data_IF_539637062588
#
_entry.id   IF_539637062588
#
_cell.length_a   1.000
_cell.length_b   1.000
_cell.length_c   1.000
_cell.angle_alpha   90.00
_cell.angle_beta   90.00
_cell.angle_gamma   90.00
#
_symmetry.space_group_name_H-M   'P 1'
#
loop_
_entity.id
_entity.type
_entity.pdbx_description
1 polymer ?
#
# COMPACT_ATOMS: atom_id res chain seq x y z
N UNK A 1 -11.52 -22.60 9.02
CA UNK A 1 -10.14 -22.65 8.21
C UNK A 1 -10.32 -22.31 7.36
N UNK A 2 -8.85 -21.92 6.62
CA UNK A 2 -8.69 -21.22 4.94
C UNK A 2 -6.93 -22.44 4.24
N UNK A 3 -7.06 -22.68 3.02
CA UNK A 3 -6.12 -22.90 2.13
C UNK A 3 -5.56 -21.59 1.37
N UNK A 4 -4.42 -21.10 2.04
CA UNK A 4 -3.69 -20.61 0.54
C UNK A 4 -3.01 -21.58 -0.04
N UNK A 5 -3.13 -21.90 -1.60
CA UNK A 5 -2.46 -22.67 -2.42
C UNK A 5 -1.08 -22.14 -2.70
N UNK A 6 -0.88 -21.04 -2.67
CA UNK A 6 0.79 -20.49 -2.99
C UNK A 6 0.80 -19.42 -2.68
N UNK A 7 2.07 -19.02 -1.54
CA UNK A 7 2.51 -17.73 -1.24
C UNK A 7 3.39 -17.06 -2.19
N UNK A 8 3.19 -15.91 -2.14
CA UNK A 8 3.91 -14.72 -3.34
C UNK A 8 4.65 -15.01 -4.04
N UNK A 9 3.37 -15.74 -5.25
CA UNK A 9 3.95 -15.68 -6.48
C UNK A 9 4.01 -14.22 -7.59
N UNK A 10 5.16 -14.33 -7.70
CA UNK A 10 5.76 -13.09 -8.28
C UNK A 10 5.01 -11.76 -8.99
N UNK A 11 4.97 -10.75 -8.97
CA UNK A 11 4.34 -9.92 -9.69
C UNK A 11 4.62 -10.17 -11.24
N UNK A 12 5.51 -10.47 -12.00
CA UNK A 12 5.67 -10.85 -13.35
C UNK A 12 5.01 -12.23 -13.67
N UNK A 13 4.77 -13.18 -13.18
CA UNK A 13 3.77 -14.00 -13.14
C UNK A 13 2.91 -13.86 -14.09
N UNK A 14 2.47 -14.62 -15.30
CA UNK A 14 1.42 -14.04 -16.20
C UNK A 14 -0.26 -14.07 -15.59
N UNK A 15 -0.45 -13.33 -15.47
CA UNK A 15 -1.91 -12.84 -14.67
C UNK A 15 -3.33 -13.61 -15.00
N UNK A 16 -2.78 -14.19 -16.38
CA UNK A 16 -3.83 -15.46 -17.04
C UNK A 16 -3.95 -16.42 -16.28
N UNK A 17 -2.02 -17.40 -16.66
CA UNK A 17 -1.94 -18.28 -16.09
C UNK A 17 -1.71 -18.28 -14.17
N UNK A 18 -2.02 -17.12 -13.60
CA UNK A 18 -2.06 -17.56 -11.63
C UNK A 18 -3.46 -17.48 -12.11
N UNK A 19 -4.67 -16.86 -11.94
CA UNK A 19 -5.97 -17.00 -12.49
C UNK A 19 -6.73 -18.37 -12.49
N UNK A 20 -5.76 -18.76 -13.56
CA UNK A 20 -6.49 -19.94 -14.14
C UNK A 20 -5.84 -21.20 -12.79
N UNK A 21 -4.60 -21.01 -12.38
CA UNK A 21 -4.18 -22.13 -11.54
C UNK A 21 -4.97 -21.86 -10.25
N UNK A 22 -5.52 -20.95 -9.52
CA UNK A 22 -6.03 -20.38 -8.92
C UNK A 22 -7.66 -20.67 -8.82
N UNK A 23 -8.62 -20.68 -10.09
CA UNK A 23 -9.75 -21.71 -10.18
C UNK A 23 -9.43 -22.78 -9.98
N UNK A 24 -8.52 -23.19 -10.57
CA UNK A 24 -8.45 -25.27 -10.57
C UNK A 24 -8.56 -25.45 -8.99
N UNK A 25 -7.41 -24.31 -8.68
CA UNK A 25 -7.61 -24.78 -7.15
C UNK A 25 -8.45 -24.83 -6.20
N UNK A 26 -9.28 -23.47 -6.58
CA UNK A 26 -10.48 -23.27 -5.96
C UNK A 26 -11.75 -24.57 -5.71
N UNK A 27 -11.45 -24.77 -7.24
CA UNK A 27 -12.78 -26.25 -7.63
C UNK A 27 -12.20 -27.08 -7.00
N UNK A 28 -10.63 -27.39 -6.46
CA UNK A 28 -10.53 -28.59 -5.83
C UNK A 28 -10.71 -28.85 -4.39
N UNK A 29 -10.54 -27.17 -4.05
CA UNK A 29 -10.75 -27.43 -2.22
C UNK A 29 -12.36 -27.30 -1.86
N UNK A 30 -12.82 -26.49 -2.92
CA UNK A 30 -14.44 -26.51 -2.85
C UNK A 30 -15.47 -27.93 -3.00
N UNK A 31 -14.62 -29.07 -3.58
CA UNK A 31 -15.21 -30.25 -3.79
C UNK A 31 -14.57 -31.05 -2.79
N UNK A 32 -13.46 -30.69 -2.08
CA UNK A 32 -13.35 -31.56 -0.94
C UNK A 32 -13.32 -31.37 0.76
N UNK A 33 -13.50 -29.67 0.76
CA UNK A 33 -13.81 -28.85 1.78
C UNK A 33 -14.48 -27.56 1.56
N UNK A 34 -15.78 -27.98 1.36
CA UNK A 34 -16.89 -27.14 0.97
C UNK A 34 -17.07 -25.40 1.60
N UNK A 35 -16.33 -25.64 3.26
CA UNK A 35 -16.74 -24.77 4.28
C UNK A 35 -15.46 -23.85 4.26
N UNK A 36 -14.45 -24.35 3.80
CA UNK A 36 -12.68 -23.86 4.09
C UNK A 36 -12.96 -22.73 3.10
N UNK A 37 -12.45 -21.48 3.59
CA UNK A 37 -12.19 -20.41 3.08
C UNK A 37 -10.80 -20.76 2.15
N UNK A 38 -11.14 -20.16 0.32
CA UNK A 38 -10.00 -20.03 -0.42
C UNK A 38 -9.31 -18.86 0.20
N UNK A 39 -8.10 -18.80 -0.32
CA UNK A 39 -7.14 -17.69 0.41
C UNK A 39 -6.58 -16.89 -0.80
N UNK A 40 -6.30 -16.50 -1.68
CA UNK A 40 -5.52 -16.13 -2.56
C UNK A 40 -4.48 -14.64 -2.48
N UNK A 41 -3.27 -14.91 -2.47
CA UNK A 41 -2.12 -13.87 -2.63
C UNK A 41 -2.42 -12.90 -3.92
N UNK A 42 -2.37 -11.36 -3.18
CA UNK A 42 -2.37 -10.74 -4.30
C UNK A 42 -1.33 -10.79 -5.44
N UNK A 43 -0.54 -11.38 -5.15
CA UNK A 43 0.80 -11.23 -6.37
C UNK A 43 1.42 -9.96 -6.46
N UNK A 44 1.68 -9.19 -5.38
CA UNK A 44 2.04 -7.94 -5.61
C UNK A 44 1.35 -6.91 -6.43
N UNK A 45 0.07 -7.23 -6.59
CA UNK A 45 -0.34 -6.60 -7.23
C UNK A 45 -2.09 -6.05 -6.75
N UNK A 46 -1.87 -5.68 -5.50
CA UNK A 46 -3.38 -5.16 -4.32
C UNK A 46 -3.97 -4.25 -5.24
N UNK A 47 -5.10 -4.57 -5.72
CA UNK A 47 -6.00 -3.30 -6.36
C UNK A 47 -7.32 -3.74 -6.88
N UNK A 48 -8.11 -3.44 -7.38
CA UNK A 48 -9.49 -3.81 -7.97
C UNK A 48 -9.59 -3.84 -9.24
N UNK A 49 -8.54 -3.34 -9.93
CA UNK A 49 -7.91 -3.61 -11.51
C UNK A 49 -7.73 -5.19 -11.50
N UNK A 50 -7.40 -5.69 -10.78
CA UNK A 50 -7.05 -7.26 -10.85
C UNK A 50 -7.64 -8.06 -10.34
N UNK A 51 -8.16 -7.53 -9.16
CA UNK A 51 -8.89 -8.77 -8.31
C UNK A 51 -10.79 -8.83 -8.06
N UNK A 52 -10.95 -7.66 -8.72
CA UNK A 52 -12.40 -7.36 -8.10
C UNK A 52 -13.70 -8.29 -9.12
N UNK A 53 -13.10 -8.85 -10.74
CA UNK A 53 -13.70 -9.94 -11.14
C UNK A 53 -13.42 -10.79 -11.17
N UNK A 54 -12.43 -10.97 -10.43
CA UNK A 54 -11.92 -12.77 -10.44
C UNK A 54 -12.54 -13.43 -9.30
N UNK A 55 -13.38 -14.14 -9.58
CA UNK A 55 -14.07 -15.19 -8.63
C UNK A 55 -15.74 -14.41 -7.92
N UNK A 56 -15.97 -13.65 -8.70
CA UNK A 56 -16.83 -12.54 -7.99
C UNK A 56 -17.90 -13.89 -7.85
N UNK A 57 -18.65 -13.40 -6.69
CA UNK A 57 -20.18 -14.46 -6.35
C UNK A 57 -19.47 -15.92 -5.96
N UNK A 58 -18.28 -15.89 -6.00
CA UNK A 58 -17.98 -16.98 -5.32
C UNK A 58 -17.89 -17.70 -3.71
N UNK A 59 -18.24 -17.92 -3.27
CA UNK A 59 -18.36 -18.55 -1.61
C UNK A 59 -17.02 -18.07 -0.67
N UNK A 60 -16.99 -17.97 0.35
CA UNK A 60 -15.80 -18.37 1.14
C UNK A 60 -14.33 -18.32 0.64
N UNK A 61 -14.11 -17.04 -0.31
CA UNK A 61 -13.14 -16.41 -0.76
C UNK A 61 -12.45 -15.65 0.20
N UNK A 62 -10.65 -14.83 0.22
CA UNK A 62 -10.03 -13.96 1.09
C UNK A 62 -9.23 -13.46 0.10
N UNK A 63 -9.00 -12.65 -0.01
CA UNK A 63 -7.52 -11.92 -0.54
C UNK A 63 -6.63 -11.60 0.28
N UNK A 64 -5.16 -12.10 0.19
CA UNK A 64 -3.89 -12.06 1.25
C UNK A 64 -3.21 -10.90 0.22
N UNK A 65 -2.76 -9.93 1.66
CA UNK A 65 -1.86 -9.03 0.75
C UNK A 65 -1.10 -9.13 1.91
N UNK A 66 0.66 -8.81 1.64
CA UNK A 66 1.27 -8.75 2.41
C UNK A 66 2.34 -6.82 2.73
N UNK A 67 1.79 -6.79 3.39
CA UNK A 67 2.39 -5.05 3.79
C UNK A 67 3.40 -4.94 4.62
N UNK A 68 4.63 -4.90 4.27
CA UNK A 68 6.05 -4.40 4.62
C UNK A 68 6.79 -3.00 3.69
N UNK A 69 7.39 -2.64 5.09
CA UNK A 69 8.46 -0.51 4.80
C UNK A 69 10.12 -0.99 5.05
N UNK A 70 10.32 -2.02 5.17
CA UNK A 70 11.86 -2.80 5.05
C UNK A 70 12.44 -2.34 3.59
N UNK A 71 11.71 -2.37 2.60
CA UNK A 71 12.39 -2.43 1.30
C UNK A 71 11.43 -0.70 0.57
N UNK A 72 11.20 -0.07 1.60
CA UNK A 72 10.95 1.64 1.09
C UNK A 72 12.41 2.48 1.08
N UNK A 73 12.43 3.58 -0.32
CA UNK A 73 13.31 4.60 -0.05
C UNK A 73 13.46 4.81 1.52
N UNK A 74 14.71 4.85 1.73
CA UNK A 74 15.06 6.07 2.85
C UNK A 74 14.08 7.38 3.51
N UNK A 75 13.37 7.41 3.94
CA UNK A 75 12.23 8.74 4.26
C UNK A 75 12.56 9.06 6.04
N UNK A 76 11.59 9.81 6.36
CA UNK A 76 10.94 10.38 7.63
C UNK A 76 10.18 9.12 8.35
N UNK A 77 10.36 9.82 9.45
CA UNK A 77 9.08 9.13 10.66
C UNK A 77 7.91 9.05 9.95
N UNK A 78 7.43 10.21 9.48
CA UNK A 78 6.44 10.96 8.78
C UNK A 78 5.71 9.91 7.66
N UNK A 79 7.08 9.60 6.67
CA UNK A 79 6.97 9.17 5.33
C UNK A 79 6.19 7.19 6.00
N UNK A 80 6.45 6.82 6.80
CA UNK A 80 6.56 5.55 7.07
C UNK A 80 5.53 5.52 8.28
N UNK A 81 5.05 6.40 8.78
CA UNK A 81 3.82 6.48 9.45
C UNK A 81 2.96 6.65 8.70
N UNK A 82 2.59 7.58 7.64
CA UNK A 82 1.89 7.57 6.58
C UNK A 82 1.75 6.82 5.79
N UNK A 83 2.08 6.18 5.67
CA UNK A 83 2.23 5.25 4.66
C UNK A 83 1.82 3.70 5.46
N UNK A 84 1.98 3.61 6.45
CA UNK A 84 1.15 2.46 7.42
C UNK A 84 -0.13 3.07 7.60
N UNK A 85 -0.99 3.62 7.78
CA UNK A 85 -1.82 4.55 8.28
C UNK A 85 -2.51 4.71 6.64
N UNK A 86 -2.05 4.68 5.69
CA UNK A 86 -2.50 5.26 4.42
C UNK A 86 -3.25 3.46 3.95
N UNK A 87 -3.03 2.54 3.85
CA UNK A 87 -2.92 1.34 3.92
C UNK A 87 -4.70 1.02 3.88
N UNK A 88 -5.32 1.57 5.09
CA UNK A 88 -6.90 1.64 4.72
C UNK A 88 -7.60 1.33 3.92
N UNK A 89 -7.06 2.76 3.17
CA UNK A 89 -7.56 3.13 1.88
C UNK A 89 -7.61 2.28 1.17
N UNK A 90 -7.13 1.72 0.37
CA UNK A 90 -7.02 0.21 -0.62
C UNK A 90 -7.29 -0.98 -0.38
N UNK A 91 -7.28 -1.15 1.53
CA UNK A 91 -7.88 -2.05 1.69
C UNK A 91 -9.70 -1.87 2.03
N UNK A 92 -9.95 -0.97 2.72
CA UNK A 92 -11.58 -0.26 2.43
C UNK A 92 -12.00 -0.37 1.36
N UNK A 93 -11.12 -0.23 0.33
CA UNK A 93 -11.91 -0.55 -1.31
C UNK A 93 -11.96 -1.71 -2.02
N UNK A 94 -11.54 -2.66 -1.53
CA UNK A 94 -10.66 -4.23 -1.68
C UNK A 94 -12.59 -4.63 -1.11
N UNK A 95 -12.42 -4.03 0.09
CA UNK A 95 -13.48 -4.48 0.95
C UNK A 95 -15.12 -4.48 0.75
N UNK A 96 -14.99 -2.84 0.06
CA UNK A 96 -16.59 -2.60 -0.28
C UNK A 96 -16.55 -3.17 -1.94
N UNK A 97 -15.54 -3.81 -2.41
CA UNK A 97 -15.98 -4.40 -3.24
C UNK A 97 -16.17 -5.95 -3.48
N UNK A 98 -16.55 -6.35 -2.55
CA UNK A 98 -16.85 -7.72 -1.51
C UNK A 98 -15.58 -8.76 -2.00
N UNK A 99 -14.46 -8.33 -1.68
CA UNK A 99 -12.94 -8.66 -2.13
C UNK A 99 -12.65 -8.80 -0.20
N UNK A 100 -12.95 -9.87 0.57
CA UNK A 100 -12.76 -10.11 1.85
C UNK A 100 -10.86 -9.80 2.12
N UNK A 101 -10.40 -9.17 2.65
CA UNK A 101 -8.90 -8.96 2.71
C UNK A 101 -8.37 -9.41 3.96
N UNK A 102 -7.24 -10.06 3.93
CA UNK A 102 -6.47 -10.19 5.48
C UNK A 102 -4.65 -9.99 4.91
N UNK A 103 -4.52 -8.92 5.70
CA UNK A 103 -3.16 -8.62 5.71
C UNK A 103 -2.25 -9.93 6.56
N UNK A 104 -2.04 -10.68 5.49
CA UNK A 104 -1.69 -12.38 5.68
C UNK A 104 0.49 -12.12 6.28
N UNK A 105 0.71 -10.59 5.85
CA UNK A 105 2.00 -10.76 6.05
C UNK A 105 2.60 -9.60 6.33
N UNK A 106 3.19 -9.23 7.86
CA UNK A 106 3.65 -7.64 8.06
C UNK A 106 4.37 -7.81 9.38
N UNK A 107 5.72 -7.06 9.37
CA UNK A 107 6.47 -6.32 10.38
C UNK A 107 6.68 -5.22 10.97
N UNK A 108 7.58 -4.88 11.86
CA UNK A 108 7.76 -3.45 12.01
C UNK A 108 9.11 -3.85 11.66
N UNK A 109 9.94 -3.99 10.38
CA UNK A 109 10.76 -3.69 9.67
C UNK A 109 10.84 -2.32 9.09
N UNK A 110 11.69 -1.30 9.56
CA UNK A 110 11.62 -0.27 8.77
C UNK A 110 12.92 -0.12 7.69
N UNK A 111 13.89 -1.29 7.48
CA UNK A 111 15.08 -1.03 6.76
C UNK A 111 15.27 -2.47 6.49
N UNK A 112 15.87 -2.68 5.70
CA UNK A 112 16.58 -4.30 5.05
C UNK A 112 18.00 -4.88 6.05
N UNK A 113 18.49 -4.48 7.06
CA UNK A 113 19.93 -4.72 7.49
C UNK A 113 19.23 -5.82 8.29
N UNK A 114 18.42 -6.55 8.77
CA UNK A 114 18.40 -7.88 9.88
C UNK A 114 18.76 -8.95 8.59
N UNK A 115 19.76 -9.73 9.27
CA UNK A 115 21.30 -10.18 8.98
C UNK A 115 20.09 -11.39 7.89
N UNK A 116 20.74 -11.53 6.40
CA UNK A 116 19.99 -12.19 5.37
C UNK A 116 18.55 -12.11 5.48
N UNK A 117 18.14 -11.03 5.23
CA UNK A 117 16.47 -10.61 5.01
C UNK A 117 16.98 -10.86 3.43
N UNK A 118 17.68 -10.55 2.79
CA UNK A 118 17.52 -10.54 1.37
C UNK A 118 18.25 -11.93 0.62
N UNK A 119 18.58 -12.76 1.44
CA UNK A 119 18.81 -13.74 0.85
C UNK A 119 20.73 -14.37 1.99
N UNK A 120 20.84 -15.45 1.95
CA UNK A 120 21.69 -16.37 2.42
C UNK A 120 23.40 -15.57 1.58
N UNK A 121 23.87 -14.44 2.21
CA UNK A 121 25.49 -14.02 1.60
C UNK A 121 24.45 -13.31 0.27
N UNK A 122 23.45 -12.79 0.10
CA UNK A 122 23.03 -12.25 -1.48
C UNK A 122 22.38 -10.72 -1.03
N UNK A 123 23.22 -9.57 -0.44
CA UNK A 123 22.77 -8.22 -0.54
C UNK A 123 22.58 -8.17 -1.57
N UNK A 124 21.35 -7.97 -2.92
CA UNK A 124 21.25 -7.17 -3.66
C UNK A 124 21.62 -5.80 -3.85
N UNK A 125 22.54 -5.39 -4.98
CA UNK A 125 23.48 -4.23 -5.14
C UNK A 125 22.34 -2.96 -4.76
N UNK A 126 22.88 -1.70 -3.66
CA UNK A 126 22.21 -1.22 -2.76
C UNK A 126 21.23 -0.86 -2.13
N UNK A 127 21.23 -2.69 -1.22
CA UNK A 127 21.24 -2.53 -0.15
C UNK A 127 22.29 -2.99 1.25
N UNK A 128 22.03 -3.16 2.45
CA UNK A 128 21.17 -2.36 3.12
C UNK A 128 20.93 -0.69 2.42
N UNK A 129 19.44 -0.25 2.68
CA UNK A 129 19.22 1.15 1.95
C UNK A 129 20.08 1.89 2.77
N UNK A 130 19.76 1.33 4.41
CA UNK A 130 20.51 2.36 5.29
C UNK A 130 21.94 1.94 6.15
N UNK A 131 22.67 2.76 6.97
CA UNK A 131 23.78 2.31 8.17
C UNK A 131 22.50 1.21 8.64
N UNK A 132 22.98 0.14 9.23
CA UNK A 132 22.68 -0.81 10.01
C UNK A 132 23.16 -0.73 11.45
N UNK A 133 22.50 -1.62 12.18
CA UNK A 133 22.87 -1.40 14.05
C UNK A 133 23.78 -2.98 13.81
N UNK A 134 24.57 -3.22 14.49
CA UNK A 134 26.22 -4.34 14.74
C UNK A 134 25.50 -5.23 16.07
N UNK A 135 25.15 -5.78 16.29
CA UNK A 135 24.81 -6.94 17.78
C UNK A 135 26.07 -8.33 17.19
N UNK A 136 26.30 -8.23 18.87
CA UNK A 136 27.20 -9.78 18.72
C UNK A 136 26.09 -10.97 18.16
N UNK A 137 27.19 -11.67 17.39
CA UNK A 137 26.41 -13.03 16.74
C UNK A 137 26.13 -13.75 17.70
N UNK A 138 24.84 -15.29 17.65
CA UNK A 138 24.98 -16.31 18.02
C UNK A 138 25.96 -17.14 17.70
N UNK A 139 27.50 -17.31 18.19
CA UNK A 139 28.50 -17.63 18.13
C UNK A 139 27.98 -19.65 17.91
N UNK A 140 27.82 -20.38 18.64
CA UNK A 140 26.65 -21.07 18.28
C UNK A 140 25.31 -21.35 17.96
N UNK A 141 25.24 -22.43 16.55
CA UNK A 141 24.00 -22.14 15.83
C UNK A 141 23.06 -22.78 16.88
N UNK A 142 21.77 -22.18 17.45
CA UNK A 142 20.78 -22.13 17.98
C UNK A 142 19.58 -23.30 17.27
N UNK A 143 19.91 -23.03 16.13
CA UNK A 143 18.91 -24.37 15.15
C UNK A 143 19.38 -25.26 14.66
N UNK A 144 20.82 -25.45 13.93
CA UNK A 144 21.39 -26.43 13.09
C UNK A 144 22.51 -27.36 14.10
N UNK A 145 22.68 -27.05 15.31
CA UNK A 145 22.89 -27.79 16.14
C UNK A 145 24.59 -28.00 16.01
N UNK A 146 25.49 -28.53 16.83
CA UNK A 146 26.97 -28.89 16.75
C UNK A 146 27.40 -29.64 15.38
N UNK A 147 28.52 -29.05 15.39
CA UNK A 147 29.29 -29.81 14.02
C UNK A 147 28.90 -29.31 12.60
N UNK A 148 27.83 -28.51 12.40
CA UNK A 148 27.30 -28.33 11.32
C UNK A 148 28.48 -27.01 10.18
N UNK A 149 28.91 -27.25 9.32
CA UNK A 149 30.33 -26.28 8.57
C UNK A 149 29.49 -25.28 8.33
N UNK A 150 31.00 -24.18 9.29
CA UNK A 150 30.27 -22.85 9.86
C UNK A 150 29.99 -22.50 10.96
N UNK A 151 29.86 -23.84 11.99
CA UNK A 151 29.35 -23.55 12.99
C UNK A 151 30.03 -24.01 13.86
N UNK A 152 30.85 -23.93 15.59
CA UNK A 152 30.45 -22.01 15.86
C UNK A 152 31.28 -21.53 14.87
N UNK A 153 30.57 -19.65 14.53
CA UNK A 153 31.16 -19.13 14.19
C UNK A 153 32.63 -18.35 14.22
N UNK A 154 33.28 -18.56 13.27
CA UNK A 154 34.85 -17.88 13.78
C UNK A 154 34.84 -16.40 13.59
N UNK A 155 34.67 -16.09 14.92
CA UNK A 155 34.55 -14.14 15.06
C UNK A 155 35.76 -13.71 15.03
N UNK A 156 37.23 -14.23 14.79
CA UNK A 156 38.37 -13.58 13.85
C UNK A 156 38.12 -13.17 12.49
N UNK A 157 37.27 -14.08 12.03
CA UNK A 157 37.16 -13.51 10.20
C UNK A 157 36.46 -12.53 9.86
N UNK A 158 36.80 -11.70 8.38
CA UNK A 158 35.55 -11.26 8.16
C UNK A 158 34.63 -12.28 7.38
N UNK A 159 33.28 -11.38 6.77
CA UNK A 159 32.92 -11.86 5.98
C UNK A 159 33.15 -13.10 5.29
N UNK A 160 32.21 -14.23 4.94
CA UNK A 160 32.57 -15.97 4.50
C UNK A 160 31.50 -16.08 3.60
N UNK A 161 32.02 -16.65 2.53
CA UNK A 161 31.67 -16.99 1.13
C UNK A 161 30.44 -18.14 1.57
N UNK A 162 29.57 -18.77 0.65
CA UNK A 162 29.27 -18.20 -0.62
C UNK A 162 28.94 -16.75 -0.13
N UNK A 163 29.06 -15.64 -1.62
CA UNK A 163 28.38 -14.90 -1.78
C UNK A 163 27.77 -14.89 -2.93
N UNK A 164 26.63 -13.87 -2.90
CA UNK A 164 25.89 -13.25 -3.74
C UNK A 164 26.13 -12.34 -4.84
N UNK A 165 25.01 -11.15 -5.50
CA UNK A 165 25.81 -10.33 -5.79
C UNK A 165 26.21 -9.32 -4.98
N UNK A 166 26.01 -9.46 -3.34
CA UNK A 166 26.55 -8.59 -2.79
C UNK A 166 26.66 -8.70 -1.47
N UNK A 167 27.64 -8.22 -0.33
CA UNK A 167 28.18 -8.50 0.45
C UNK A 167 26.07 -8.73 1.97
N UNK A 168 26.58 -9.50 2.59
CA UNK A 168 25.81 -9.96 3.88
C UNK A 168 26.02 -10.71 4.20
N UNK A 169 26.22 -10.88 5.51
CA UNK A 169 26.59 -12.23 6.99
C UNK A 169 27.03 -11.65 7.95
N UNK A 170 27.76 -12.53 8.39
CA UNK A 170 28.54 -12.56 10.01
C UNK A 170 29.64 -11.80 9.48
N UNK A 171 30.34 -10.50 10.39
CA UNK A 171 31.68 -10.24 10.39
C UNK A 171 32.42 -9.93 11.39
N UNK A 172 33.78 -10.59 11.59
CA UNK A 172 34.33 -10.29 13.21
C UNK A 172 33.39 -10.27 14.18
N UNK A 173 32.90 -11.66 14.59
CA UNK A 173 31.52 -11.72 15.22
C UNK A 173 30.59 -11.19 15.49
N UNK A 174 29.97 -10.22 14.67
CA UNK A 174 29.03 -8.78 14.54
C UNK A 174 28.14 -9.25 13.71
N UNK A 175 26.88 -9.26 13.80
CA UNK A 175 25.77 -9.04 12.75
C UNK A 175 24.60 -8.36 12.47
N UNK A 176 24.21 -7.98 11.45
CA UNK A 176 24.15 -6.96 10.83
C UNK A 176 22.53 -6.83 11.69
N UNK A 177 21.55 -5.66 12.31
CA UNK A 177 20.24 -6.13 12.53
C UNK A 177 19.90 -4.38 12.21
N UNK A 178 18.09 -4.44 12.23
CA UNK A 178 17.19 -3.05 12.01
C UNK A 178 18.01 -1.96 12.54
N UNK A 179 18.59 -0.95 11.72
CA UNK A 179 18.90 0.29 12.24
C UNK A 179 18.39 0.90 13.22
N UNK A 180 18.68 1.70 14.86
CA UNK A 180 18.03 2.18 15.14
C UNK A 180 18.24 3.77 15.31
N UNK A 181 18.84 4.16 14.33
CA UNK A 181 19.33 5.85 14.21
C UNK A 181 19.06 6.32 12.89
N UNK A 182 18.21 5.44 11.55
CA UNK A 182 17.97 5.67 10.29
C UNK A 182 17.00 6.78 10.25
N UNK A 183 15.93 6.97 10.83
CA UNK A 183 15.37 8.17 11.43
C UNK A 183 16.35 9.53 12.50
N UNK A 184 17.28 9.23 12.78
CA UNK A 184 17.66 10.27 13.66
C UNK A 184 17.02 10.48 14.87
N UNK A 185 16.57 8.90 14.99
CA UNK A 185 15.02 8.98 16.48
C UNK A 185 16.53 8.62 17.23
N UNK A 186 16.12 9.44 18.73
CA UNK A 186 16.09 9.14 19.89
C UNK A 186 15.62 8.04 20.99
N UNK A 187 14.65 7.43 20.64
CA UNK A 187 13.90 6.22 21.16
C UNK A 187 13.19 5.34 20.40
N UNK A 188 13.85 4.54 19.61
CA UNK A 188 13.22 3.72 18.18
C UNK A 188 12.17 2.53 19.22
N UNK A 189 12.09 2.23 20.37
CA UNK A 189 11.12 1.94 21.43
C UNK A 189 9.87 2.71 21.20
N UNK A 190 9.57 3.77 21.36
CA UNK A 190 8.84 4.90 20.88
C UNK A 190 8.10 4.83 19.79
N UNK A 191 9.18 4.98 18.64
CA UNK A 191 8.97 4.83 17.37
C UNK A 191 8.43 3.62 16.89
N UNK A 192 8.90 2.38 17.40
CA UNK A 192 8.47 0.97 17.13
C UNK A 192 7.18 0.89 17.25
N UNK A 193 6.90 1.15 18.67
CA UNK A 193 5.60 1.18 19.35
C UNK A 193 4.21 2.37 18.68
N UNK A 194 4.79 3.23 18.15
CA UNK A 194 3.96 4.08 17.56
C UNK A 194 3.28 3.52 16.07
N UNK A 195 4.49 2.79 15.65
CA UNK A 195 4.38 2.18 14.06
C UNK A 195 3.44 1.26 14.33
N UNK A 196 3.74 0.35 14.77
CA UNK A 196 3.00 -0.78 15.05
C UNK A 196 1.51 -0.44 15.44
N UNK A 197 0.92 0.63 16.40
CA UNK A 197 -0.11 0.91 16.42
C UNK A 197 -1.29 1.85 15.25
N UNK A 198 0.14 2.58 14.75
CA UNK A 198 -0.69 3.05 12.91
C UNK A 198 -0.91 2.15 12.43
N UNK A 199 -0.01 1.11 12.00
CA UNK A 199 -0.05 -0.85 11.43
C UNK A 199 -1.19 -0.91 11.70
N UNK A 200 -1.65 -1.77 13.12
CA UNK A 200 -2.84 -1.72 13.74
C UNK A 200 -3.87 -1.21 13.08
N UNK A 201 -4.27 -0.13 12.94
CA UNK A 201 -5.45 1.10 13.25
C UNK A 201 -5.40 1.14 11.32
N UNK A 202 -4.45 1.03 10.57
CA UNK A 202 -4.53 0.93 9.14
C UNK A 202 -5.31 -0.29 8.73
N UNK A 203 -4.94 -1.87 9.04
CA UNK A 203 -5.78 -2.89 9.20
C UNK A 203 -6.52 -3.35 9.75
N UNK A 204 -7.34 -2.64 10.35
CA UNK A 204 -8.50 -2.69 11.39
C UNK A 204 -9.52 -2.36 10.42
N UNK A 205 -9.44 -1.97 9.40
CA UNK A 205 -10.84 -2.25 8.28
C UNK A 205 -10.98 -3.50 7.41
N UNK A 206 -10.01 -4.74 7.74
CA UNK A 206 -9.94 -5.25 7.05
C UNK A 206 -10.25 -6.71 7.58
N UNK A 207 -10.44 -7.56 7.43
CA UNK A 207 -10.50 -9.01 8.55
C UNK A 207 -9.37 -9.65 9.31
N UNK A 208 -8.64 -8.59 9.52
CA UNK A 208 -7.71 -9.33 10.46
C UNK A 208 -6.08 -9.38 9.96
N UNK A 209 -5.22 -9.54 10.42
CA UNK A 209 -4.20 -9.56 10.35
C UNK A 209 -3.11 -10.55 10.62
N UNK A 210 -2.08 -11.27 10.25
CA UNK A 210 -1.03 -12.31 10.94
C UNK A 210 0.67 -11.19 10.75
N UNK A 211 1.03 -11.69 11.89
CA UNK A 211 2.67 -10.83 11.93
C UNK A 211 3.66 -11.79 11.17
N UNK A 212 4.40 -11.32 10.68
CA UNK A 212 5.77 -12.03 10.36
C UNK A 212 6.66 -11.77 11.04
N UNK A 213 7.80 -12.65 11.78
CA UNK A 213 6.34 -13.77 12.12
C UNK A 213 6.68 -14.29 13.54
N UNK A 214 6.56 -15.52 14.33
CA UNK A 214 6.25 -15.19 15.85
C UNK A 214 7.47 -14.89 16.54
N UNK A 215 8.94 -15.49 16.15
CA UNK A 215 9.84 -15.17 16.69
C UNK A 215 11.18 -15.33 15.66
N UNK A 216 12.18 -14.39 16.10
CA UNK A 216 13.27 -15.02 15.11
C UNK A 216 14.20 -15.42 16.66
N UNK A 217 16.07 -15.47 16.02
CA UNK A 217 17.06 -16.05 17.10
C UNK A 217 17.16 -14.03 17.54
N UNK A 218 17.75 -13.15 16.85
CA UNK A 218 17.77 -11.78 17.45
C UNK A 218 17.54 -10.40 16.49
N UNK A 219 16.65 -10.75 15.49
CA UNK A 219 16.33 -9.57 14.83
C UNK A 219 14.76 -9.26 14.88
N UNK A 220 14.69 -8.61 16.20
CA UNK A 220 13.59 -8.19 17.22
C UNK A 220 12.30 -7.32 16.50
N UNK A 221 12.60 -6.52 15.47
CA UNK A 221 11.53 -5.73 14.43
C UNK A 221 10.68 -7.06 13.88
N UNK A 222 11.34 -7.90 13.92
CA UNK A 222 10.90 -9.02 12.82
C UNK A 222 9.83 -9.71 13.73
N UNK A 223 10.10 -9.95 15.34
CA UNK A 223 9.96 -11.03 16.37
C UNK A 223 8.38 -10.60 16.90
N UNK A 224 7.52 -11.21 16.66
CA UNK A 224 6.16 -10.98 17.51
C UNK A 224 6.38 -11.11 18.96
N UNK A 225 7.34 -11.93 19.43
CA UNK A 225 7.01 -12.44 20.83
C UNK A 225 7.73 -11.30 21.83
N UNK A 226 9.40 -11.02 21.21
CA UNK A 226 10.17 -10.02 21.67
C UNK A 226 9.38 -8.69 21.58
N UNK A 227 8.82 -8.34 20.85
CA UNK A 227 8.22 -6.98 20.56
C UNK A 227 6.98 -6.84 21.56
N UNK A 228 6.26 -8.17 21.45
CA UNK A 228 5.45 -8.23 23.17
C UNK A 228 5.55 -7.68 23.95
N UNK A 229 7.27 -8.52 24.27
CA UNK A 229 7.54 -8.71 25.58
C UNK A 229 7.79 -6.96 25.93
N UNK A 230 8.09 -6.31 24.91
CA UNK A 230 8.97 -4.91 24.99
C UNK A 230 7.80 -3.86 25.29
N UNK A 231 6.17 -4.23 24.90
CA UNK A 231 5.26 -3.20 25.08
C UNK A 231 5.13 -2.54 23.88
N UNK A 232 5.57 -3.51 22.93
CA UNK A 232 5.40 -2.68 20.89
C UNK A 232 4.00 -3.09 20.70
N UNK A 233 3.45 -3.67 21.14
CA UNK A 233 1.70 -4.22 20.90
C UNK A 233 1.16 -3.64 22.00
N UNK A 234 -0.45 -3.81 21.78
CA UNK A 234 -1.34 -3.85 22.95
C UNK A 234 -1.65 -4.86 23.83
N UNK A 235 -1.70 -5.21 24.90
CA UNK A 235 -1.85 -6.27 25.88
C UNK A 235 -2.37 -7.71 25.49
N UNK A 236 -3.67 -7.43 24.63
CA UNK A 236 -4.93 -7.90 24.28
C UNK A 236 -4.93 -7.03 22.90
N UNK A 237 -4.81 -8.06 21.52
CA UNK A 237 -4.38 -7.63 20.12
C UNK A 237 -5.89 -8.48 19.65
N UNK A 238 -6.69 -9.25 20.46
CA UNK A 238 -8.03 -9.49 19.12
C UNK A 238 -9.05 -8.51 19.69
N UNK A 239 -8.86 -7.44 21.01
CA UNK A 239 -9.83 -6.60 21.36
C UNK A 239 -8.76 -5.10 21.74
N UNK A 240 -8.75 -4.47 21.24
CA UNK A 240 -8.10 -2.87 21.11
C UNK A 240 -8.96 -2.20 22.31
N UNK A 241 -8.76 -1.68 23.62
CA UNK A 241 -8.96 -0.51 24.34
C UNK A 241 -9.23 0.30 23.98
N UNK A 242 -9.85 1.28 24.29
CA UNK A 242 -9.56 2.89 24.16
C UNK A 242 -8.16 3.71 24.55
N UNK A 243 -7.48 3.10 25.56
CA UNK A 243 -6.17 3.56 26.16
C UNK A 243 -5.36 2.47 25.32
N UNK A 244 -5.06 1.56 24.82
CA UNK A 244 -4.38 1.25 23.90
C UNK A 244 -3.48 2.17 22.94
N UNK A 245 -4.65 2.63 22.30
CA UNK A 245 -4.15 4.07 21.67
C UNK A 245 -4.48 3.59 19.96
N UNK A 246 -5.07 2.87 19.67
CA UNK A 246 -4.79 2.04 17.97
C UNK A 246 -6.13 3.09 17.10
N UNK A 247 -7.24 3.45 17.63
CA UNK A 247 -8.12 3.96 17.23
C UNK A 247 -7.61 5.49 16.76
N UNK A 248 -6.84 5.70 17.85
CA UNK A 248 -6.12 7.50 17.71
C UNK A 248 -5.30 7.51 16.70
N UNK A 249 -4.43 6.13 16.33
CA UNK A 249 -2.96 6.22 16.12
C UNK A 249 -2.65 7.50 14.70
N UNK A 250 -3.72 7.19 13.85
CA UNK A 250 -3.67 7.33 12.46
C UNK A 250 -4.40 8.95 12.23
N UNK A 251 -4.61 9.48 13.25
CA UNK A 251 -6.09 10.90 13.83
C UNK A 251 -5.03 11.87 12.55
N UNK A 252 -3.75 12.45 12.98
CA UNK A 252 -2.98 12.96 12.38
C UNK A 252 -2.48 12.79 10.81
N UNK A 253 -2.34 11.39 10.62
CA UNK A 253 -2.18 11.18 8.91
C UNK A 253 -3.62 11.50 8.09
N UNK A 254 -4.62 10.89 8.92
CA UNK A 254 -6.14 10.89 8.36
C UNK A 254 -6.45 12.54 8.07
N UNK A 255 -6.16 13.50 8.86
CA UNK A 255 -6.17 15.11 8.95
C UNK A 255 -5.17 15.58 7.75
N UNK A 256 -3.88 14.99 7.93
CA UNK A 256 -3.57 15.36 6.56
C UNK A 256 -2.53 16.60 7.34
N UNK A 257 -2.08 16.52 8.48
CA UNK A 257 -1.48 17.65 9.19
C UNK A 257 -0.04 17.09 9.23
N UNK A 258 0.41 17.20 7.55
CA UNK A 258 2.21 17.32 7.78
C UNK A 258 2.04 18.20 6.09
N UNK A 259 3.22 18.49 5.70
CA UNK A 259 3.36 19.18 4.42
C UNK A 259 4.59 18.32 3.53
N UNK A 260 4.19 18.16 2.56
CA UNK A 260 4.69 16.89 1.66
C UNK A 260 5.94 18.34 0.95
N UNK A 261 7.14 17.68 0.98
CA UNK A 261 8.05 18.51 -0.08
C UNK A 261 9.49 17.80 -0.34
N UNK A 262 9.76 18.68 -1.62
CA UNK A 262 11.03 18.31 -2.10
C UNK A 262 11.95 17.93 -0.96
N UNK A 263 12.85 16.73 -0.75
CA UNK A 263 14.23 16.50 -0.17
C UNK A 263 15.32 17.64 -1.02
N UNK A 264 16.14 18.02 -0.18
CA UNK A 264 17.48 19.44 -0.27
C UNK A 264 18.23 18.36 -0.67
N UNK A 265 19.43 18.38 -1.89
CA UNK A 265 20.15 17.93 -2.61
C UNK A 265 19.83 17.01 -3.12
N UNK A 266 19.17 16.30 -3.52
CA UNK A 266 18.49 15.25 -4.26
C UNK A 266 18.94 15.72 -6.09
N UNK A 267 19.04 14.55 -7.09
CA UNK A 267 19.71 15.25 -7.94
C UNK A 267 18.26 15.93 -9.09
N UNK A 268 18.48 16.99 -10.05
CA UNK A 268 18.01 17.98 -10.20
C UNK A 268 16.88 17.39 -11.25
N UNK A 269 17.35 15.92 -12.09
CA UNK A 269 16.19 14.99 -12.89
C UNK A 269 15.22 14.58 -12.16
N UNK A 270 15.43 13.90 -10.95
CA UNK A 270 14.50 13.23 -10.00
C UNK A 270 13.33 14.39 -9.62
N UNK A 271 14.15 15.91 -9.29
CA UNK A 271 12.73 16.71 -9.36
C UNK A 271 12.31 16.85 -10.38
N UNK A 272 12.64 17.46 -11.79
CA UNK A 272 11.74 17.54 -12.41
C UNK A 272 10.89 16.60 -13.11
N UNK A 273 11.51 15.27 -12.84
CA UNK A 273 10.79 14.15 -13.36
C UNK A 273 9.27 14.29 -11.81
N UNK A 274 9.79 14.42 -10.44
CA UNK A 274 8.89 14.24 -9.61
C UNK A 274 7.26 15.46 -10.27
N UNK A 275 8.36 16.37 -10.20
CA UNK A 275 7.22 18.17 -10.95
C UNK A 275 6.59 17.71 -11.88
N UNK A 276 6.82 17.18 -13.05
CA UNK A 276 6.39 16.34 -14.59
C UNK A 276 5.31 16.05 -13.51
N UNK A 277 5.16 14.86 -12.96
CA UNK A 277 4.66 13.63 -12.41
C UNK A 277 3.28 14.31 -11.62
N UNK A 278 3.36 15.36 -10.69
CA UNK A 278 2.23 15.98 -9.94
C UNK A 278 1.69 17.13 -10.74
N UNK A 279 2.32 17.81 -11.63
CA UNK A 279 1.89 18.86 -12.90
C UNK A 279 0.74 17.85 -13.71
N UNK A 280 0.95 16.78 -13.75
CA UNK A 280 0.35 16.24 -14.72
C UNK A 280 -1.42 15.66 -14.24
N UNK A 281 -1.42 16.27 -13.15
CA UNK A 281 -3.03 16.01 -12.62
C UNK A 281 -3.69 17.54 -13.19
N UNK A 282 -4.85 17.15 -13.80
CA UNK A 282 -5.49 18.00 -14.37
C UNK A 282 -6.15 19.10 -12.93
N UNK A 283 -6.15 18.43 -12.04
CA UNK A 283 -6.70 19.69 -10.61
C UNK A 283 -5.36 20.57 -10.16
N UNK A 284 -4.31 20.05 -10.26
CA UNK A 284 -2.98 21.13 -9.57
C UNK A 284 -2.85 21.97 -11.22
N UNK A 285 -2.85 22.91 -11.11
CA UNK A 285 -2.42 24.70 -11.92
C UNK A 285 -0.97 24.28 -11.71
N UNK A 286 -0.11 24.23 -12.57
CA UNK A 286 1.14 24.28 -12.94
C UNK A 286 1.70 25.53 -13.86
N UNK A 287 0.89 25.96 -14.65
CA UNK A 287 1.01 26.87 -15.92
C UNK A 287 1.89 28.19 -15.35
N UNK A 288 1.96 28.39 -14.08
CA UNK A 288 2.73 29.72 -13.75
C UNK A 288 3.67 29.28 -12.80
N UNK A 289 4.05 28.13 -12.61
CA UNK A 289 4.53 27.52 -11.33
C UNK A 289 6.14 28.64 -11.40
N UNK A 290 6.83 28.65 -12.88
CA UNK A 290 7.76 28.98 -12.87
C UNK A 290 8.07 30.35 -12.06
N UNK A 291 7.20 31.63 -12.37
CA UNK A 291 7.05 32.25 -12.21
C UNK A 291 6.45 32.67 -10.53
N UNK A 292 5.47 31.45 -9.83
CA UNK A 292 5.32 31.74 -8.48
C UNK A 292 6.67 31.52 -7.99
N UNK A 293 7.78 30.42 -8.05
CA UNK A 293 8.48 30.36 -7.50
C UNK A 293 9.90 30.16 -7.89
N UNK A 294 10.81 30.66 -7.45
CA UNK A 294 11.98 30.59 -7.97
C UNK A 294 13.03 29.76 -8.25
N UNK A 295 12.77 28.74 -7.22
CA UNK A 295 14.16 27.81 -7.09
C UNK A 295 12.99 26.10 -7.84
N UNK A 296 13.70 25.27 -8.13
CA UNK A 296 13.10 24.06 -8.86
C UNK A 296 12.72 23.15 -7.51
N UNK A 297 13.21 23.77 -6.30
CA UNK A 297 13.07 22.69 -5.22
C UNK A 297 11.62 23.73 -4.18
N UNK A 298 11.55 25.30 -4.80
CA UNK A 298 10.37 25.53 -4.30
C UNK A 298 9.03 25.02 -5.09
N UNK A 299 9.44 25.04 -6.43
CA UNK A 299 8.66 24.75 -7.54
C UNK A 299 7.60 23.13 -7.25
N UNK A 300 8.86 22.04 -6.54
CA UNK A 300 8.14 20.90 -6.30
C UNK A 300 7.91 20.58 -4.93
N UNK A 301 7.86 21.39 -3.76
CA UNK A 301 7.73 21.95 -2.73
C UNK A 301 6.13 22.11 -2.79
N UNK A 302 5.99 23.02 -3.76
CA UNK A 302 4.63 23.41 -4.01
C UNK A 302 3.43 22.47 -4.43
N UNK A 303 3.99 21.95 -5.94
CA UNK A 303 3.26 20.95 -6.40
C UNK A 303 3.28 19.34 -5.79
N UNK A 304 4.24 19.02 -4.88
CA UNK A 304 4.44 17.68 -4.43
C UNK A 304 2.87 18.10 -3.15
N UNK A 305 3.08 18.77 -2.49
CA UNK A 305 1.80 19.10 -1.42
C UNK A 305 0.58 19.09 -1.74
N UNK A 306 0.05 19.88 -3.30
CA UNK A 306 -0.83 19.76 -4.02
C UNK A 306 -1.21 18.44 -4.33
N UNK A 307 -0.39 17.70 -4.60
CA UNK A 307 -0.49 16.55 -5.06
C UNK A 307 -0.91 15.42 -4.57
N UNK A 308 -0.46 15.61 -2.82
CA UNK A 308 -0.59 14.69 -2.18
C UNK A 308 -1.75 14.64 -1.36
N UNK A 309 -1.81 15.62 -0.62
CA UNK A 309 -3.26 16.03 -0.36
C UNK A 309 -4.44 16.50 -1.15
N UNK A 310 -4.34 16.42 -1.95
CA UNK A 310 -5.62 15.67 -3.12
C UNK A 310 -5.57 13.99 -3.19
N UNK A 311 -4.90 13.38 -3.33
CA UNK A 311 -4.50 12.00 -3.17
C UNK A 311 -4.22 10.99 -2.02
N UNK A 312 -3.63 11.68 -1.37
CA UNK A 312 -3.37 10.72 0.17
C UNK A 312 -4.74 9.62 0.30
N UNK A 313 -5.29 9.61 0.43
CA UNK A 313 -7.01 8.76 0.43
C UNK A 313 -7.15 8.02 -0.73
N UNK A 314 -6.57 8.17 -1.48
CA UNK A 314 -5.95 7.10 -2.79
C UNK A 314 -5.02 6.13 -2.32
N UNK A 315 -4.03 6.59 -1.65
CA UNK A 315 -2.85 5.64 -1.58
C UNK A 315 -1.44 6.28 -1.70
N UNK A 316 -1.58 7.52 -2.44
CA UNK A 316 -0.82 8.22 -2.55
C UNK A 316 0.30 8.52 -1.65
N UNK A 317 1.71 8.40 -1.46
CA UNK A 317 2.82 8.88 -0.57
C UNK A 317 3.37 10.10 -1.39
N UNK A 318 4.50 10.89 -0.38
CA UNK A 318 4.99 11.85 -0.48
C UNK A 318 6.40 11.43 -1.16
N UNK A 319 6.83 9.96 -1.75
CA UNK A 319 8.11 10.05 -2.23
C UNK A 319 8.36 10.58 -3.33
N UNK A 320 7.63 10.89 -4.58
CA UNK A 320 8.04 10.85 -6.14
C UNK A 320 8.97 10.39 -6.76
N UNK A 321 9.45 9.25 -6.35
CA UNK A 321 10.70 8.62 -6.94
C UNK A 321 12.03 8.94 -5.81
N UNK A 322 11.55 8.95 -4.64
CA UNK A 322 13.27 9.22 -3.59
C UNK A 322 12.93 10.83 -3.34
N UNK A 323 12.33 12.03 -5.01
CA UNK A 323 12.65 13.07 -4.99
C UNK A 323 12.06 14.12 -3.26
N UNK A 324 10.39 13.42 -2.79
CA UNK A 324 9.99 13.99 -1.95
C UNK A 324 9.67 13.23 -0.56
N UNK A 325 9.75 13.97 0.70
CA UNK A 325 9.44 13.23 2.12
C UNK A 325 7.92 14.23 2.40
N UNK A 326 7.63 13.77 3.74
CA UNK A 326 6.74 14.27 4.59
C UNK A 326 7.63 14.74 5.53
N UNK A 327 6.96 15.95 5.92
CA UNK A 327 7.58 17.19 7.10
C UNK A 327 6.09 17.49 8.29
N UNK A 328 6.68 17.05 9.59
CA UNK A 328 5.80 17.62 10.65
C UNK A 328 5.85 19.03 10.54
N UNK A 329 4.57 19.51 10.97
CA UNK A 329 3.85 21.21 10.45
C UNK A 329 4.40 21.19 12.17
N UNK A 330 5.78 21.68 12.20
CA UNK A 330 6.01 21.73 14.33
C UNK A 330 5.30 23.71 13.42
N UNK A 331 4.70 24.40 14.52
CA UNK A 331 4.35 25.40 14.31
C UNK A 331 5.43 26.36 15.16
N UNK A 332 6.73 26.54 14.26
CA UNK A 332 7.54 27.39 14.20
C UNK A 332 8.64 27.72 12.98
N UNK A 333 7.87 28.39 11.96
CA UNK A 333 8.18 29.21 11.19
C UNK A 333 6.87 30.06 10.69
N UNK A 334 7.14 31.40 10.87
CA UNK A 334 6.13 32.35 10.91
C UNK A 334 6.78 32.79 8.73
N UNK A 335 5.78 32.16 7.78
CA UNK A 335 6.17 32.23 6.72
C UNK A 335 5.02 33.64 6.73
N UNK A 336 6.30 34.73 6.59
CA UNK A 336 5.44 36.15 6.43
C UNK A 336 5.12 35.77 4.59
N UNK A 337 3.30 35.07 4.38
CA UNK A 337 2.53 35.12 3.50
C UNK A 337 2.84 36.97 3.11
N UNK A 338 3.33 37.46 2.07
CA UNK A 338 2.71 38.58 1.99
C UNK A 338 1.42 38.97 1.51
N UNK A 339 1.12 40.12 2.52
CA UNK A 339 -0.07 40.70 3.07
C UNK A 339 -1.13 41.09 1.43
N UNK A 340 -1.19 40.28 0.73
CA UNK A 340 -2.12 41.00 -0.79
C UNK A 340 -3.68 41.39 0.44
N UNK A 341 -3.88 42.81 0.58
CA UNK A 341 -4.99 43.03 1.31
C UNK A 341 -5.93 42.47 -0.72
N UNK A 342 -6.92 42.07 -0.61
CA UNK A 342 -8.01 41.87 -0.79
C UNK A 342 -8.91 43.01 -1.08
N UNK A 343 -8.79 44.10 -2.25
CA UNK A 343 -10.07 44.81 -2.37
C UNK A 343 -10.98 44.73 -2.98
N UNK A 344 -11.84 44.23 -2.53
CA UNK A 344 -13.05 44.02 -2.85
C UNK A 344 -13.50 44.48 -4.45
N UNK A 345 -13.68 44.36 -5.22
CA UNK A 345 -14.28 44.28 -6.37
C UNK A 345 -15.00 43.29 -6.83
N UNK A 346 -16.67 44.12 -6.60
CA UNK A 346 -17.90 43.37 -6.72
C UNK A 346 -17.77 43.08 -8.51
N UNK A 347 -17.55 41.96 -8.92
CA UNK A 347 -18.14 41.66 -10.46
C UNK A 347 -19.25 41.28 -10.27
N UNK A 348 -20.05 41.62 -11.28
CA UNK A 348 -20.84 41.40 -11.65
C UNK A 348 -21.32 40.11 -12.50
N UNK A 349 -21.96 38.82 -12.29
CA UNK A 349 -22.32 38.08 -13.02
C UNK A 349 -22.72 37.82 -14.59
N UNK A 350 -21.62 37.33 -15.02
CA UNK A 350 -22.27 37.31 -16.79
C UNK A 350 -23.00 36.59 -17.39
N UNK A 351 -24.04 36.62 -18.11
CA UNK A 351 -24.75 35.95 -18.57
C UNK A 351 -24.38 34.50 -18.86
N UNK A 352 -24.66 33.56 -18.52
CA UNK A 352 -24.75 31.99 -19.29
C UNK A 352 -25.83 31.29 -18.30
N UNK A 353 -26.38 31.53 -17.43
CA UNK A 353 -27.56 31.17 -16.37
C UNK A 353 -28.85 31.41 -16.77
N UNK A 354 -29.42 31.60 -18.52
CA UNK A 354 -30.26 32.28 -18.58
C UNK A 354 -31.04 32.03 -19.67
N UNK A 355 -31.25 30.29 -19.82
CA UNK A 355 -31.99 29.25 -21.10
C UNK A 355 -32.35 28.02 -20.40
N UNK A 356 -33.04 27.98 -19.41
CA UNK A 356 -33.43 26.42 -18.83
C UNK A 356 -35.20 26.85 -17.98
N UNK A 357 -35.22 28.66 -18.05
CA UNK A 357 -36.57 28.94 -17.22
C UNK A 357 -37.67 28.94 -18.30
N UNK A 358 -37.95 28.43 -19.16
CA UNK A 358 -39.00 28.78 -19.82
C UNK A 358 -40.00 26.94 -20.86
N UNK A 359 -40.00 26.07 -19.60
CA UNK A 359 -40.00 24.79 -19.83
C UNK A 359 -41.57 24.86 -18.70
N UNK A 360 -42.71 24.12 -18.79
CA UNK A 360 -43.85 23.93 -17.71
C UNK A 360 -43.62 22.39 -17.61
N UNK A 361 -43.69 22.34 -16.33
CA UNK A 361 -43.73 21.22 -15.18
C UNK A 361 -44.50 19.75 -16.38
N UNK A 362 -45.42 20.42 -16.94
CA UNK A 362 -46.31 19.43 -17.48
C UNK A 362 -45.16 18.66 -19.28
N UNK A 363 -44.30 19.58 -19.82
CA UNK A 363 -43.47 19.60 -20.50
C UNK A 363 -42.43 18.39 -20.19
N UNK A 364 -41.86 18.74 -19.37
CA UNK A 364 -40.64 17.76 -18.78
C UNK A 364 -41.04 16.63 -18.25
N UNK A 365 -42.35 16.24 -17.67
CA UNK A 365 -42.63 15.15 -17.51
C UNK A 365 -43.02 14.10 -18.77
N UNK A 366 -43.65 15.32 -19.87
CA UNK A 366 -43.67 14.65 -21.30
C UNK A 366 -42.84 13.84 -21.95
N UNK A 367 -41.43 14.59 -21.80
CA UNK A 367 -39.64 14.11 -22.25
C UNK A 367 -39.79 12.89 -21.66
N UNK A 368 -39.05 12.86 -20.55
CA UNK A 368 -38.92 11.95 -19.66
C UNK A 368 -39.76 10.63 -19.40
N UNK A 369 -41.37 10.58 -19.75
CA UNK A 369 -42.24 9.59 -20.20
C UNK A 369 -41.23 8.99 -21.61
N UNK A 370 -41.54 9.64 -22.25
CA UNK A 370 -41.23 9.48 -23.60
C UNK A 370 -39.83 8.75 -23.87
N UNK A 371 -38.49 8.98 -23.02
CA UNK A 371 -37.43 8.56 -23.15
C UNK A 371 -37.52 7.43 -22.33
N UNK A 372 -38.16 7.29 -21.48
CA UNK A 372 -38.59 5.81 -20.89
C UNK A 372 -39.34 5.00 -21.72
N UNK A 373 -40.30 4.96 -22.44
CA UNK A 373 -40.66 4.37 -23.46
C UNK A 373 -40.07 4.07 -24.37
N UNK A 374 -39.40 4.95 -25.38
CA UNK A 374 -38.28 4.86 -26.08
C UNK A 374 -36.70 3.58 -25.53
N UNK A 375 -36.79 3.90 -24.21
CA UNK A 375 -35.44 3.22 -23.63
C UNK A 375 -36.03 1.90 -23.46
N UNK A 376 -37.48 1.86 -22.89
CA UNK A 376 -38.15 0.09 -22.59
C UNK A 376 -38.90 -0.54 -23.96
N UNK A 377 -38.82 -0.07 -25.29
CA UNK A 377 -38.76 -0.42 -26.60
C UNK A 377 -37.56 -1.14 -27.12
N UNK A 378 -36.85 -0.32 -27.04
CA UNK A 378 -35.47 -0.90 -26.99
C UNK A 378 -34.81 -1.94 -26.67
N UNK A 379 -34.87 -1.99 -25.02
CA UNK A 379 -34.80 -2.97 -23.97
C UNK A 379 -35.66 -4.39 -24.97
N UNK A 380 -36.88 -4.22 -24.60
CA UNK A 380 -37.98 -4.86 -25.83
C UNK A 380 -37.35 -5.84 -27.18
N UNK A 381 -36.61 -4.84 -27.95
CA UNK A 381 -36.21 -5.21 -28.98
C UNK A 381 -35.33 -5.96 -29.12
N UNK A 382 -34.52 -5.36 -28.20
CA UNK A 382 -33.21 -6.15 -27.83
C UNK A 382 -33.33 -8.16 -27.42
N UNK A 383 -34.42 -7.76 -26.21
CA UNK A 383 -34.79 -9.03 -25.62
C UNK A 383 -35.16 -9.88 -26.90
N UNK A 384 -36.62 -9.37 -27.44
CA UNK A 384 -37.05 -10.12 -28.28
C UNK A 384 -35.80 -10.92 -29.80
N UNK A 385 -34.77 -9.94 -29.83
CA UNK A 385 -34.26 -10.50 -30.88
C UNK A 385 -32.94 -11.26 -30.74
N UNK A 386 -32.44 -11.66 -28.92
CA UNK A 386 -31.78 -12.62 -28.21
C UNK A 386 -32.35 -13.63 -27.88
N UNK A 387 -34.01 -13.75 -28.11
CA UNK A 387 -34.52 -14.86 -27.87
C UNK A 387 -35.18 -15.29 -29.32
N UNK A 388 -35.00 -14.64 -30.66
CA UNK A 388 -35.47 -15.43 -32.05
C UNK A 388 -33.98 -15.86 -32.49
N UNK A 389 -32.66 -15.11 -31.96
CA UNK A 389 -31.38 -15.76 -32.26
C UNK A 389 -31.33 -17.42 -31.60
N UNK A 390 -31.55 -17.57 -30.25
CA UNK A 390 -31.64 -18.53 -29.71
C UNK A 390 -32.15 -19.95 -30.31
N UNK A 391 -33.61 -19.50 -30.62
CA UNK A 391 -34.87 -20.88 -31.29
C UNK A 391 -34.00 -20.34 -32.46
N UNK A 392 -32.83 -19.89 -33.74
CA UNK A 392 -32.32 -20.16 -34.65
C UNK A 392 -31.38 -21.20 -34.17
N UNK A 393 -30.61 -21.28 -32.87
CA UNK A 393 -29.99 -21.80 -33.19
C UNK A 393 -29.98 -23.84 -32.43
N UNK A 394 -31.63 -24.22 -32.17
CA UNK A 394 -32.14 -25.28 -32.14
C UNK A 394 -32.86 -25.47 -32.60
N UNK A 395 -32.50 -25.69 -34.55
CA UNK A 395 -33.33 -26.64 -35.33
C UNK A 395 -32.40 -27.90 -35.31
N UNK A 396 -34.02 -29.12 -35.11
CA UNK A 396 -33.33 -30.38 -34.78
C UNK A 396 -32.60 -31.01 -36.14
N UNK A 397 -31.39 -31.25 -36.47
CA UNK A 397 -31.71 -31.89 -37.26
C UNK A 397 -32.22 -33.39 -37.70
N UNK A 398 -33.50 -33.55 -38.00
CA UNK A 398 -34.27 -34.57 -38.31
C UNK A 398 -33.13 -35.14 -39.47
N UNK A 399 -33.12 -36.78 -38.91
CA UNK A 399 -32.62 -37.23 -39.60
C UNK A 399 -33.51 -38.00 -40.85
N UNK A 400 -32.61 -38.55 -41.84
CA UNK A 400 -33.32 -39.63 -42.65
C UNK A 400 -31.89 -40.40 -43.66
N UNK A 401 -31.66 -41.46 -43.48
CA UNK A 401 -31.02 -42.61 -44.22
C UNK A 401 -29.91 -42.16 -45.26
#
# INVERSE_FOLDING_TARGET
MGIEPVNEPWELTPIKVLKEYYWKSYKRVKALAPLWKFIIHDSFRFGLVFWADFLRGCPDIALDTHIYQAWNSPGTIEDFFSNACQQKYVITKMEDAMMPVIVGEWSIGTDNCAMWLNGFNDNLPGFPKVQCHMVDCPINSTYLGDGFPGTPLDETKPIQGPYGTGMSGPSFGKCPVTSQNSFHQHDDAALTRALTLKKLNGFAVGHGWYFWNFKTEFATKWSFLDLVRQGAFPKNVSHYHSDDGVETACRKEDSGDFICHAKRGVEEFELKSGLAFACNYPEIDCSDIKKRFHTLEDQCDWAFDQYWHLNREKGATCDFGGAGHLLNVTISTPKELPSHTQTSKKVKPSHLLASVAKWSFATIMGVVALALVAVGAAIFGVVRWRQHRVRRQYSPIGGRL
#
